data_IF_023318203865
#
_entry.id   IF_023318203865
#
_cell.length_a   1.000
_cell.length_b   1.000
_cell.length_c   1.000
_cell.angle_alpha   90.00
_cell.angle_beta   90.00
_cell.angle_gamma   90.00
#
_symmetry.space_group_name_H-M   'P 1'
#
loop_
_entity.id
_entity.type
_entity.pdbx_description
1 polymer ?
#
# COMPACT_ATOMS: atom_id res chain seq x y z
N UNK A 1 14.69 -31.20 42.07
CA UNK A 1 13.86 -30.96 42.65
C UNK A 1 13.92 -29.44 41.21
N UNK A 2 12.67 -28.96 40.34
CA UNK A 2 12.12 -27.86 40.26
C UNK A 2 12.93 -27.90 38.19
N UNK A 3 12.26 -27.49 37.33
CA UNK A 3 12.42 -26.92 36.14
C UNK A 3 12.14 -25.58 36.32
N UNK A 4 12.41 -24.37 35.85
CA UNK A 4 12.13 -24.02 34.79
C UNK A 4 12.37 -23.52 33.15
N UNK A 5 11.87 -23.91 32.36
CA UNK A 5 11.73 -23.41 30.90
C UNK A 5 11.49 -21.83 30.57
N UNK A 6 12.49 -21.77 30.08
CA UNK A 6 12.07 -20.84 29.12
C UNK A 6 12.83 -19.86 27.51
N UNK A 7 12.49 -19.95 26.78
CA UNK A 7 13.07 -19.57 25.14
C UNK A 7 13.61 -18.40 24.61
N UNK A 8 14.03 -18.19 24.03
CA UNK A 8 14.28 -17.01 22.81
C UNK A 8 15.36 -17.30 21.89
N UNK A 9 15.51 -17.66 20.70
CA UNK A 9 16.03 -17.31 19.78
C UNK A 9 16.35 -16.29 19.35
N UNK A 10 17.21 -15.19 19.14
CA UNK A 10 17.80 -14.01 18.49
C UNK A 10 19.33 -14.12 18.52
N UNK A 11 19.59 -13.58 16.78
CA UNK A 11 21.02 -13.77 16.55
C UNK A 11 21.90 -14.62 15.71
N UNK A 12 21.18 -14.44 14.51
CA UNK A 12 22.38 -14.90 13.66
C UNK A 12 22.02 -13.90 12.13
N UNK A 13 21.72 -12.72 11.77
CA UNK A 13 22.20 -11.60 11.10
C UNK A 13 23.00 -10.89 11.30
N UNK A 14 24.46 -10.77 10.86
CA UNK A 14 25.10 -9.58 11.57
C UNK A 14 26.60 -9.83 11.22
N UNK A 15 27.14 -11.29 10.73
CA UNK A 15 28.61 -11.36 10.35
C UNK A 15 29.15 -12.25 8.64
N UNK A 16 27.81 -11.46 7.85
CA UNK A 16 28.11 -12.00 6.67
C UNK A 16 27.93 -10.44 5.65
N UNK A 17 28.27 -9.76 6.12
CA UNK A 17 28.17 -8.66 5.05
C UNK A 17 29.41 -8.18 4.34
N UNK A 18 30.71 -8.63 4.29
CA UNK A 18 31.72 -8.25 4.09
C UNK A 18 31.98 -8.87 2.61
N UNK A 19 31.85 -10.53 2.62
CA UNK A 19 31.97 -11.35 1.92
C UNK A 19 31.41 -11.46 0.59
N UNK A 20 29.85 -11.09 1.05
CA UNK A 20 29.08 -11.24 -0.20
C UNK A 20 28.75 -10.07 -1.12
N UNK A 21 29.20 -8.97 -1.19
CA UNK A 21 29.13 -7.54 -1.85
C UNK A 21 29.57 -7.92 -3.20
N UNK A 22 31.15 -8.79 -3.77
CA UNK A 22 31.52 -9.01 -4.42
C UNK A 22 30.88 -9.91 -5.45
N UNK A 23 30.17 -11.23 -5.04
CA UNK A 23 29.21 -12.26 -6.06
C UNK A 23 27.86 -11.80 -6.01
N UNK A 24 27.36 -10.73 -5.76
CA UNK A 24 25.96 -10.32 -5.94
C UNK A 24 25.97 -9.10 -7.56
N UNK A 25 27.62 -8.72 -8.02
CA UNK A 25 27.15 -7.88 -8.96
C UNK A 25 27.13 -8.51 -10.36
N UNK A 26 27.45 -9.94 -10.27
CA UNK A 26 27.51 -11.02 -11.68
C UNK A 26 26.63 -11.94 -11.70
N UNK A 27 25.34 -11.96 -11.14
CA UNK A 27 24.31 -13.13 -10.86
C UNK A 27 23.33 -12.70 -11.65
N UNK A 28 22.64 -13.16 -12.25
CA UNK A 28 21.83 -12.90 -13.30
C UNK A 28 20.42 -12.97 -11.96
N UNK A 29 20.19 -11.67 -11.18
CA UNK A 29 18.80 -11.58 -10.44
C UNK A 29 17.76 -12.37 -11.08
N UNK A 30 17.61 -13.85 -10.85
CA UNK A 30 16.23 -14.18 -12.08
C UNK A 30 15.34 -13.18 -10.91
N UNK A 31 14.79 -12.30 -12.05
CA UNK A 31 13.55 -11.09 -11.98
C UNK A 31 12.51 -12.36 -11.27
N UNK A 32 11.95 -11.70 -10.38
CA UNK A 32 10.82 -12.82 -9.92
C UNK A 32 10.00 -13.10 -11.27
N UNK A 33 9.51 -14.11 -11.50
CA UNK A 33 8.89 -14.64 -12.47
C UNK A 33 7.80 -13.62 -13.18
N UNK A 34 7.76 -13.09 -14.28
CA UNK A 34 6.78 -12.66 -14.32
C UNK A 34 5.36 -13.49 -15.02
N UNK A 35 4.38 -13.07 -13.53
CA UNK A 35 3.34 -14.67 -13.83
C UNK A 35 2.29 -14.65 -14.50
N UNK A 36 2.65 -13.37 -15.29
CA UNK A 36 1.89 -13.39 -16.95
C UNK A 36 0.73 -12.73 -16.25
N UNK A 37 0.43 -12.25 -15.58
CA UNK A 37 -0.78 -11.32 -14.88
C UNK A 37 -0.90 -10.36 -15.38
N UNK A 38 -1.88 -9.46 -15.62
CA UNK A 38 -1.96 -8.14 -16.77
C UNK A 38 -1.08 -6.85 -15.68
N UNK A 39 -0.43 -6.15 -16.49
CA UNK A 39 -0.05 -5.21 -16.06
C UNK A 39 -0.71 -3.89 -15.52
N UNK A 40 -1.26 -2.98 -14.49
CA UNK A 40 -1.50 -1.73 -14.15
C UNK A 40 -0.41 -0.55 -14.64
N UNK A 41 -0.64 -0.03 -14.81
CA UNK A 41 0.37 0.86 -15.17
C UNK A 41 -0.54 2.51 -14.10
N UNK A 42 0.48 3.36 -13.86
CA UNK A 42 -0.08 4.26 -13.33
C UNK A 42 0.82 5.33 -12.71
N UNK A 43 0.91 6.31 -11.38
CA UNK A 43 1.05 7.55 -11.41
C UNK A 43 1.24 7.49 -10.01
N UNK A 44 2.50 7.86 -9.31
CA UNK A 44 2.78 8.38 -7.94
C UNK A 44 2.87 9.83 -7.89
N UNK A 45 1.58 10.09 -6.99
CA UNK A 45 1.82 11.71 -7.02
C UNK A 45 2.38 11.61 -5.59
N UNK A 46 3.88 12.30 -5.19
CA UNK A 46 4.49 12.13 -4.11
C UNK A 46 3.68 13.09 -3.11
N UNK A 47 3.73 13.01 -2.04
CA UNK A 47 3.40 14.40 -0.68
C UNK A 47 4.19 14.93 -0.87
N UNK A 48 3.96 16.70 -0.11
CA UNK A 48 5.16 18.03 -0.12
C UNK A 48 5.90 17.16 0.81
N UNK A 49 7.50 17.12 0.19
CA UNK A 49 9.12 16.95 0.45
C UNK A 49 9.01 15.37 0.40
N UNK A 50 8.49 14.47 -0.46
CA UNK A 50 9.24 13.36 -0.84
C UNK A 50 8.82 13.14 -2.25
N UNK A 51 10.26 12.47 -2.82
CA UNK A 51 10.05 12.65 -4.49
C UNK A 51 9.93 11.39 -4.89
N UNK A 52 9.28 10.88 -5.85
CA UNK A 52 8.61 9.82 -6.50
C UNK A 52 9.96 8.45 -6.53
N UNK A 53 11.26 8.74 -6.70
CA UNK A 53 11.82 7.75 -6.83
C UNK A 53 12.66 7.16 -4.99
N UNK A 54 12.11 8.01 -4.09
CA UNK A 54 12.46 7.37 -2.75
C UNK A 54 11.32 6.57 -2.21
N UNK A 55 9.67 6.14 -2.78
CA UNK A 55 9.28 4.83 -2.83
C UNK A 55 9.43 3.93 -3.81
N UNK A 56 9.09 2.58 -3.67
CA UNK A 56 9.04 1.19 -3.84
C UNK A 56 7.44 0.77 -3.98
N UNK A 57 7.26 0.69 -5.29
CA UNK A 57 5.87 -0.14 -5.33
C UNK A 57 6.31 -1.38 -5.32
N UNK A 58 4.93 -1.80 -4.33
CA UNK A 58 4.73 -3.40 -4.12
C UNK A 58 2.63 -3.61 -4.16
N UNK A 59 3.03 -4.59 -5.12
CA UNK A 59 1.69 -5.68 -5.60
C UNK A 59 2.29 -6.78 -5.92
N UNK A 60 1.09 -7.93 -5.68
CA UNK A 60 1.15 -9.24 -5.47
C UNK A 60 2.81 -10.09 -5.21
N UNK A 61 3.20 -9.25 -4.15
CA UNK A 61 5.11 -10.41 -4.10
C UNK A 61 5.89 -10.09 -4.87
N UNK A 62 5.77 -8.88 -5.55
CA UNK A 62 6.40 -8.03 -6.46
C UNK A 62 6.97 -7.16 -6.02
N UNK A 63 8.27 -6.49 -6.01
CA UNK A 63 8.79 -4.66 -5.92
C UNK A 63 9.29 -4.19 -7.29
N UNK A 64 8.98 -3.10 -7.55
CA UNK A 64 9.51 -2.25 -8.87
C UNK A 64 9.65 -0.87 -7.89
N UNK A 65 10.72 -0.21 -8.46
CA UNK A 65 11.08 1.24 -8.73
C UNK A 65 9.98 1.58 -9.02
N UNK A 66 9.54 3.32 -8.94
CA UNK A 66 9.11 4.30 -9.06
C UNK A 66 10.15 5.06 -10.09
N UNK A 67 9.73 5.28 -11.76
CA UNK A 67 10.09 6.48 -12.33
C UNK A 67 10.83 7.67 -11.59
N UNK A 68 11.65 8.50 -12.11
CA UNK A 68 11.47 10.04 -11.56
C UNK A 68 10.85 10.71 -11.87
N UNK A 69 9.86 10.37 -13.23
CA UNK A 69 8.69 11.28 -13.30
C UNK A 69 7.21 10.61 -12.19
N UNK A 70 7.14 9.86 -11.58
CA UNK A 70 6.10 9.33 -10.76
C UNK A 70 5.46 8.06 -11.44
N UNK A 71 5.69 7.72 -12.80
CA UNK A 71 5.43 6.56 -13.50
C UNK A 71 5.06 5.38 -12.84
N UNK A 72 4.74 4.03 -12.84
CA UNK A 72 5.06 2.66 -12.65
C UNK A 72 4.07 1.97 -13.07
N UNK A 73 5.08 0.86 -13.45
CA UNK A 73 4.09 -0.60 -13.42
C UNK A 73 4.09 -2.05 -12.48
N UNK A 74 2.65 -2.09 -12.44
CA UNK A 74 2.89 -3.41 -11.08
C UNK A 74 1.70 -3.96 -11.23
N UNK A 75 2.06 -5.54 -11.41
CA UNK A 75 0.80 -6.57 -11.03
C UNK A 75 -0.32 -6.56 -10.59
N UNK A 76 -0.91 -6.45 -11.28
CA UNK A 76 -2.55 -6.83 -11.00
C UNK A 76 -3.62 -8.16 -11.31
N UNK A 77 -4.47 -8.56 -10.27
CA UNK A 77 -5.05 -10.14 -10.68
C UNK A 77 -6.07 -9.39 -12.00
N UNK A 78 -6.28 -10.28 -12.57
CA UNK A 78 -7.20 -10.17 -14.28
C UNK A 78 -8.59 -9.75 -13.44
N UNK A 79 -9.14 -10.71 -12.63
CA UNK A 79 -10.57 -9.83 -12.09
C UNK A 79 -9.69 -10.08 -10.32
N UNK A 80 -11.07 -9.42 -9.66
CA UNK A 80 -11.51 -9.00 -8.17
C UNK A 80 -10.44 -7.50 -7.80
N UNK A 81 -10.39 -7.88 -6.40
CA UNK A 81 -9.99 -6.54 -5.73
C UNK A 81 -8.01 -6.70 -5.91
N UNK A 82 -7.63 -5.53 -6.19
CA UNK A 82 -6.09 -5.65 -6.14
C UNK A 82 -5.60 -4.69 -5.65
N UNK A 83 -4.48 -4.58 -4.51
CA UNK A 83 -4.00 -3.55 -3.58
C UNK A 83 -2.46 -3.15 -4.08
N UNK A 84 -2.32 -2.05 -4.34
CA UNK A 84 -0.66 -1.64 -4.47
C UNK A 84 -0.65 -0.97 -4.04
N UNK A 85 0.77 -0.61 -3.23
CA UNK A 85 1.40 0.18 -2.38
C UNK A 85 2.67 0.92 -2.80
N UNK A 86 2.68 1.87 -2.32
CA UNK A 86 4.09 2.76 -2.74
C UNK A 86 4.70 3.08 -1.23
N UNK A 87 5.44 2.31 -1.45
CA UNK A 87 6.08 1.91 0.44
C UNK A 87 7.74 2.70 0.57
N UNK A 88 7.67 3.99 1.50
CA UNK A 88 8.98 4.63 1.66
C UNK A 88 9.95 3.82 2.15
N UNK A 89 11.36 3.90 1.42
CA UNK A 89 12.57 3.17 1.60
C UNK A 89 12.85 3.00 3.59
N UNK A 90 12.79 4.57 3.71
CA UNK A 90 12.82 4.31 5.33
C UNK A 90 12.03 4.98 6.60
N UNK A 91 10.53 4.13 6.06
CA UNK A 91 9.51 4.61 6.97
C UNK A 91 8.73 3.25 6.75
N UNK A 92 7.96 2.88 7.98
CA UNK A 92 7.06 1.88 7.95
C UNK A 92 5.14 2.26 7.73
N UNK A 93 5.50 3.34 6.78
CA UNK A 93 4.05 3.96 6.02
C UNK A 93 4.28 3.96 4.63
N UNK A 94 3.28 3.63 3.70
CA UNK A 94 3.24 3.94 2.69
C UNK A 94 2.56 4.26 1.53
N UNK A 95 1.97 5.16 0.83
CA UNK A 95 0.87 5.37 -0.11
C UNK A 95 0.12 4.03 -0.49
N UNK A 96 -0.82 4.12 -0.94
CA UNK A 96 -2.17 2.54 -1.49
C UNK A 96 -3.01 3.44 -2.44
N UNK A 97 -3.52 2.55 -3.04
CA UNK A 97 -4.65 2.39 -3.90
C UNK A 97 -5.09 1.26 -4.07
N UNK A 98 -6.51 0.89 -4.58
CA UNK A 98 -7.53 -0.14 -3.96
C UNK A 98 -7.85 -0.12 -5.62
N UNK A 99 -7.72 -1.03 -6.62
CA UNK A 99 -7.85 -1.30 -7.89
C UNK A 99 -8.73 -2.97 -7.95
N UNK A 100 -10.08 -2.59 -8.55
CA UNK A 100 -10.80 -2.94 -8.92
C UNK A 100 -11.06 -3.63 -10.47
N UNK A 101 -10.94 -4.72 -10.74
CA UNK A 101 -10.82 -5.32 -12.59
C UNK A 101 -11.78 -6.63 -12.19
N UNK A 102 -12.45 -6.50 -13.57
CA UNK A 102 -13.54 -7.66 -13.69
C UNK A 102 -12.67 -8.54 -15.03
N UNK A 103 -12.99 -9.73 -15.11
CA UNK A 103 -12.91 -10.87 -15.95
C UNK A 103 -13.23 -10.25 -17.14
N UNK A 104 -12.14 -9.95 -18.04
CA UNK A 104 -12.53 -9.65 -19.73
C UNK A 104 -12.48 -8.48 -19.74
N UNK A 105 -12.31 -7.18 -18.76
CA UNK A 105 -12.35 -6.05 -19.00
C UNK A 105 -11.20 -5.28 -19.13
N UNK A 106 -10.28 -4.65 -19.73
CA UNK A 106 -9.07 -4.15 -19.47
C UNK A 106 -8.92 -3.34 -18.61
N UNK A 107 -7.95 -3.60 -17.71
CA UNK A 107 -7.14 -2.60 -16.46
C UNK A 107 -7.27 -1.08 -16.78
N UNK A 108 -7.69 -0.39 -15.78
CA UNK A 108 -7.48 0.90 -15.57
C UNK A 108 -6.27 1.72 -15.95
N UNK A 109 -5.91 2.20 -17.27
CA UNK A 109 -4.52 3.07 -17.25
C UNK A 109 -5.02 4.39 -16.55
N UNK A 110 -3.81 4.29 -16.09
CA UNK A 110 -3.23 5.51 -15.37
C UNK A 110 -3.63 5.57 -13.87
N UNK A 111 -4.06 4.32 -13.10
CA UNK A 111 -4.02 4.26 -11.83
C UNK A 111 -3.19 5.65 -10.96
N UNK A 112 -3.46 6.36 -10.10
CA UNK A 112 -2.94 7.33 -9.42
C UNK A 112 -2.78 6.81 -7.64
N UNK A 113 -1.18 6.67 -7.56
CA UNK A 113 -1.52 6.60 -5.87
C UNK A 113 -1.01 7.93 -5.30
N UNK A 114 -1.75 8.35 -4.33
CA UNK A 114 -1.57 9.54 -3.29
C UNK A 114 -1.87 9.37 -2.39
N UNK A 115 -2.40 10.84 -1.34
CA UNK A 115 -2.99 10.72 -0.09
C UNK A 115 -4.47 10.87 -0.11
N UNK A 116 -4.95 10.96 -1.25
CA UNK A 116 -6.49 10.42 -1.13
C UNK A 116 -6.64 9.07 -1.71
N UNK A 117 -6.37 8.17 -2.84
CA UNK A 117 -6.41 6.98 -3.07
C UNK A 117 -5.69 6.25 -1.33
N UNK A 118 -4.82 6.71 -0.94
CA UNK A 118 -4.54 6.19 0.37
C UNK A 118 -5.81 6.46 1.67
N UNK A 119 -6.26 7.44 1.56
CA UNK A 119 -7.07 7.03 2.69
C UNK A 119 -8.58 6.36 2.52
N UNK A 120 -8.95 6.72 1.33
CA UNK A 120 -9.80 5.57 0.64
C UNK A 120 -8.94 3.69 1.19
N UNK A 121 -7.99 3.38 0.65
CA UNK A 121 -7.63 2.13 0.69
C UNK A 121 -7.59 1.41 1.90
N UNK A 122 -7.25 2.69 2.99
CA UNK A 122 -6.78 2.28 4.54
C UNK A 122 -8.74 2.14 4.98
N UNK A 123 -9.68 3.17 4.57
CA UNK A 123 -10.85 2.90 5.07
C UNK A 123 -11.38 1.62 4.45
N UNK A 124 -10.93 1.62 3.62
CA UNK A 124 -11.50 0.08 2.73
C UNK A 124 -11.21 -1.17 2.82
N UNK A 125 -9.57 -1.06 3.25
CA UNK A 125 -8.93 -2.69 4.21
C UNK A 125 -9.61 -2.91 5.96
N UNK A 126 -10.42 -1.84 6.26
CA UNK A 126 -11.03 -2.34 7.74
C UNK A 126 -12.17 -3.62 7.37
N UNK A 127 -11.92 -4.43 8.53
CA UNK A 127 -12.59 -5.66 8.19
C UNK A 127 -14.34 -5.82 8.06
N UNK A 128 -14.70 -4.24 8.15
CA UNK A 128 -16.31 -4.23 8.42
C UNK A 128 -16.52 -3.73 6.86
N UNK A 129 -15.58 -2.90 6.04
CA UNK A 129 -15.69 -2.80 4.53
C UNK A 129 -15.00 -3.55 3.77
N UNK A 130 -13.98 -4.03 3.96
CA UNK A 130 -13.05 -5.09 3.00
C UNK A 130 -13.63 -6.02 2.53
N UNK A 131 -14.09 -6.49 0.88
CA UNK A 131 -14.60 -7.80 0.81
C UNK A 131 -13.48 -7.94 -1.00
N UNK A 132 -13.80 -9.14 -1.07
CA UNK A 132 -13.28 -9.55 -2.50
C UNK A 132 -13.82 -9.45 -3.83
N UNK A 133 -15.45 -9.25 -3.31
CA UNK A 133 -16.06 -9.18 -4.16
C UNK A 133 -15.87 -8.12 -5.26
N UNK A 134 -15.72 -8.32 -6.34
CA UNK A 134 -15.53 -7.25 -7.20
C UNK A 134 -16.54 -5.79 -7.36
N UNK A 135 -17.61 -6.35 -7.17
CA UNK A 135 -19.19 -5.63 -7.58
C UNK A 135 -19.44 -4.67 -6.24
N UNK A 136 -19.35 -5.49 -5.32
CA UNK A 136 -19.31 -5.14 -3.81
C UNK A 136 -17.99 -3.97 -3.30
N UNK A 137 -17.52 -4.15 -4.11
CA UNK A 137 -16.32 -3.55 -3.55
C UNK A 137 -16.25 -2.12 -4.36
N UNK A 138 -17.00 -2.01 -5.73
CA UNK A 138 -17.14 -0.87 -6.60
C UNK A 138 -18.11 0.07 -5.69
N UNK A 139 -19.18 -1.03 -5.32
CA UNK A 139 -20.41 -0.06 -4.35
C UNK A 139 -19.61 0.95 -3.16
N UNK A 140 -18.98 -0.32 -2.27
CA UNK A 140 -17.97 -0.02 -1.37
C UNK A 140 -17.40 1.58 -1.35
N UNK A 141 -16.83 1.24 -2.52
CA UNK A 141 -15.32 2.36 -2.63
C UNK A 141 -16.01 3.78 -3.29
N UNK A 142 -16.48 3.63 -4.16
CA UNK A 142 -17.53 4.68 -4.77
C UNK A 142 -18.49 5.82 -3.42
N UNK A 143 -18.60 4.91 -2.52
CA UNK A 143 -19.49 5.97 -0.84
C UNK A 143 -18.80 6.26 -0.76
N UNK A 144 -16.74 5.53 -0.20
CA UNK A 144 -15.34 5.85 0.70
C UNK A 144 -15.50 7.30 -0.13
N UNK A 145 -14.88 7.33 -1.12
CA UNK A 145 -14.70 7.98 -2.47
C UNK A 145 -14.80 9.32 -2.43
N UNK A 146 -16.27 9.31 -2.37
CA UNK A 146 -17.53 10.92 -1.64
C UNK A 146 -17.36 11.14 -0.40
N UNK A 147 -16.84 10.36 0.40
CA UNK A 147 -17.17 10.77 1.98
C UNK A 147 -16.45 12.24 2.06
N UNK A 148 -16.43 13.15 2.83
CA UNK A 148 -15.89 14.45 2.98
C UNK A 148 -14.97 14.42 4.64
N UNK A 149 -15.58 12.85 5.47
CA UNK A 149 -14.30 13.07 6.05
C UNK A 149 -13.23 11.79 5.83
N UNK A 150 -13.55 11.31 4.89
CA UNK A 150 -12.45 10.53 4.16
C UNK A 150 -11.45 11.48 3.05
N UNK A 151 -11.74 12.55 2.85
CA UNK A 151 -10.89 13.59 1.71
C UNK A 151 -10.32 14.35 3.36
N UNK A 152 -10.89 14.46 4.50
CA UNK A 152 -9.94 15.33 5.66
C UNK A 152 -9.12 14.48 5.85
N UNK A 153 -9.18 13.11 5.77
CA UNK A 153 -8.38 11.78 6.71
C UNK A 153 -7.34 11.75 5.44
N UNK A 154 -7.70 11.85 3.83
CA UNK A 154 -6.63 12.16 3.30
C UNK A 154 -5.51 13.27 3.58
N UNK A 155 -6.01 14.60 3.70
CA UNK A 155 -5.15 15.48 4.23
C UNK A 155 -4.01 15.16 5.40
N UNK A 156 -4.78 14.69 6.60
CA UNK A 156 -4.08 14.19 7.33
C UNK A 156 -2.86 13.64 7.45
N UNK A 157 -3.09 12.70 6.40
CA UNK A 157 -1.89 11.49 6.11
C UNK A 157 -0.84 12.24 5.12
N UNK A 158 -1.43 13.53 4.73
CA UNK A 158 -0.32 14.17 3.92
C UNK A 158 0.66 15.05 5.03
N UNK A 159 0.11 15.34 6.36
CA UNK A 159 0.53 15.74 7.49
C UNK A 159 1.39 14.88 8.31
N UNK A 160 0.96 13.57 8.70
CA UNK A 160 1.62 12.73 9.62
C UNK A 160 2.85 12.21 8.69
N UNK A 161 2.67 11.98 7.58
CA UNK A 161 3.90 11.81 6.82
C UNK A 161 5.32 11.74 6.97
N UNK A 162 5.12 13.50 7.47
CA UNK A 162 6.38 13.96 7.75
C UNK A 162 6.94 13.63 8.92
N UNK A 163 6.34 12.68 9.80
CA UNK A 163 6.82 12.62 11.13
C UNK A 163 7.42 11.06 11.35
N UNK A 164 7.81 10.69 11.94
CA UNK A 164 8.94 9.59 12.01
C UNK A 164 7.84 8.21 11.95
N UNK A 165 6.74 8.58 12.88
CA UNK A 165 5.79 7.48 13.25
C UNK A 165 4.81 8.05 13.29
N UNK A 166 4.11 7.97 11.34
CA UNK A 166 2.71 8.82 10.98
C UNK A 166 1.69 7.79 12.01
N UNK A 167 1.57 6.67 12.13
CA UNK A 167 0.71 5.89 12.68
C UNK A 167 0.53 6.03 14.38
N UNK A 168 1.94 6.76 15.18
CA UNK A 168 1.61 6.59 16.39
C UNK A 168 0.90 8.27 16.46
N UNK A 169 0.81 9.01 15.18
CA UNK A 169 0.14 10.31 15.36
C UNK A 169 -0.80 10.26 16.35
N UNK A 170 -1.93 11.15 16.98
CA UNK A 170 -2.87 11.04 17.61
C UNK A 170 -3.64 11.67 16.54
N UNK A 171 -3.91 12.26 15.37
CA UNK A 171 -4.66 13.43 14.50
C UNK A 171 -4.77 11.95 13.41
N UNK A 172 -3.71 10.97 13.16
CA UNK A 172 -4.22 10.35 12.03
C UNK A 172 -5.37 9.14 12.22
N UNK A 173 -4.81 8.81 13.86
CA UNK A 173 -6.15 7.74 14.43
C UNK A 173 -7.49 8.42 15.04
N UNK A 174 -7.76 9.72 14.71
CA UNK A 174 -8.75 10.59 14.55
C UNK A 174 -9.70 10.47 13.85
N UNK A 175 -8.73 11.07 12.62
CA UNK A 175 -9.11 11.14 11.44
C UNK A 175 -9.50 9.82 10.66
N UNK A 176 -8.75 8.62 11.02
CA UNK A 176 -9.37 7.37 10.37
C UNK A 176 -10.71 7.33 11.09
N UNK A 177 -10.93 7.14 12.31
CA UNK A 177 -11.84 7.21 12.95
C UNK A 177 -12.97 7.44 12.89
N UNK A 178 -12.58 8.42 12.23
CA UNK A 178 -14.17 9.94 11.56
C UNK A 178 -14.70 9.10 10.43
N UNK A 179 -13.64 9.42 9.72
CA UNK A 179 -14.12 8.91 8.13
C UNK A 179 -14.80 7.43 8.21
N UNK A 180 -14.17 6.54 9.12
CA UNK A 180 -15.02 4.87 9.23
C UNK A 180 -16.27 5.00 9.95
N UNK A 181 -16.28 6.00 10.98
CA UNK A 181 -17.93 6.64 11.47
C UNK A 181 -18.48 6.66 10.44
N UNK A 182 -18.38 8.04 9.83
CA UNK A 182 -18.96 8.26 8.33
C UNK A 182 -19.53 7.49 7.54
N UNK A 183 -18.52 6.70 6.90
CA UNK A 183 -18.93 5.69 6.12
C UNK A 183 -19.75 4.67 6.21
N UNK A 184 -19.57 4.01 7.37
CA UNK A 184 -20.60 3.30 8.27
C UNK A 184 -22.04 3.30 8.39
N UNK A 185 -21.96 4.80 8.95
CA UNK A 185 -23.56 5.13 8.83
C UNK A 185 -23.90 5.53 7.63
N UNK A 186 -23.13 5.66 6.38
CA UNK A 186 -23.80 6.02 4.87
C UNK A 186 -24.58 4.81 4.26
N UNK A 187 -23.53 2.98 4.60
CA UNK A 187 -23.71 2.21 4.49
C UNK A 187 -24.61 1.80 5.14
N UNK A 188 -24.81 1.66 6.14
CA UNK A 188 -25.87 1.23 7.35
C UNK A 188 -26.70 2.45 7.96
N UNK A 189 -27.51 3.15 7.19
CA UNK A 189 -28.29 4.33 7.95
C UNK A 189 -29.37 4.02 8.59
#
# INVERSE_FOLDING_TARGET
MKRPVVIIIVAVIAAAAGLLWWKRSNSPVLAPADTGGKKLQGTLVAPVGFTPNEFTIVSHGESREVNADGTFTAAAYDAGVTMVAAMLRDKEFGLMNIVVTDEGVAIPENVTIDTQTTAVALVFATPQLMTSDPEQAKEILAVITQDPKVAAFATIIGQVLQSDDPLAQPEYRQALQAALASVLATLNP
#
